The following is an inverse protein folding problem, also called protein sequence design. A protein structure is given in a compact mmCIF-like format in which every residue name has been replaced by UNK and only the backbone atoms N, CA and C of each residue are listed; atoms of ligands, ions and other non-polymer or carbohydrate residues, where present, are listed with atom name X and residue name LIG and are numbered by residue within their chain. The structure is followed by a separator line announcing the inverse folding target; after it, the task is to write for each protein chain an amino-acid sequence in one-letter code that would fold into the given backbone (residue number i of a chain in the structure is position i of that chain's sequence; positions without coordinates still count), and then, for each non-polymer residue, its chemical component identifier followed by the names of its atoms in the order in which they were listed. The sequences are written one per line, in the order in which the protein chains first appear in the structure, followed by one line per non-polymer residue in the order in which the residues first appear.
data_IF_122367281755
#
_entry.id   IF_122367281755
#
_cell.length_a   1.000
_cell.length_b   1.000
_cell.length_c   1.000
_cell.angle_alpha   90.00
_cell.angle_beta   90.00
_cell.angle_gamma   90.00
#
_symmetry.space_group_name_H-M   'P 1'
#
loop_
_entity.id
_entity.type
_entity.pdbx_description
1 polymer ?
#
# COMPACT_ATOMS: atom_id res chain seq x y z
N UNK A 1 1.85 -14.02 32.47
CA UNK A 1 0.84 -13.54 31.74
C UNK A 1 0.13 -14.08 30.10
N UNK A 2 0.77 -13.64 29.70
CA UNK A 2 0.68 -14.08 27.89
C UNK A 2 0.34 -15.59 27.70
N UNK A 3 1.35 -16.56 28.46
CA UNK A 3 1.91 -17.92 28.55
C UNK A 3 0.12 -18.28 29.33
N UNK A 4 -0.43 -18.07 30.21
CA UNK A 4 -1.57 -18.20 30.88
C UNK A 4 -3.08 -18.45 29.69
N UNK A 5 -2.50 -17.30 29.29
CA UNK A 5 -3.80 -16.92 28.26
C UNK A 5 -4.14 -18.21 27.23
N UNK A 6 -2.52 -18.73 27.04
CA UNK A 6 -2.57 -19.56 25.53
C UNK A 6 -3.49 -20.53 26.05
N UNK A 7 -2.64 -21.00 27.49
CA UNK A 7 -3.48 -22.60 27.85
C UNK A 7 -4.91 -22.36 27.88
N UNK A 8 -5.86 -21.04 28.46
CA UNK A 8 -7.13 -20.89 28.32
C UNK A 8 -7.45 -20.72 27.20
N UNK A 9 -7.56 -20.14 26.21
CA UNK A 9 -7.52 -19.53 25.09
C UNK A 9 -7.96 -20.67 23.76
N UNK A 10 -7.17 -22.16 24.29
CA UNK A 10 -7.58 -22.86 23.10
C UNK A 10 -6.80 -22.64 21.69
N UNK A 11 -7.04 -24.25 20.91
CA UNK A 11 -6.39 -24.31 19.51
C UNK A 11 -6.64 -23.06 18.80
N UNK A 12 -7.41 -21.86 19.09
CA UNK A 12 -7.47 -21.24 18.02
C UNK A 12 -6.68 -19.60 18.53
N UNK A 13 -6.08 -19.90 19.39
CA UNK A 13 -5.09 -19.00 19.92
C UNK A 13 -3.93 -19.00 18.83
N UNK A 14 -3.32 -19.94 18.73
CA UNK A 14 -2.36 -19.99 17.56
C UNK A 14 -2.11 -19.38 15.99
N UNK A 15 -3.48 -19.74 15.71
CA UNK A 15 -3.70 -18.53 14.56
C UNK A 15 -4.03 -17.18 14.62
N UNK A 16 -4.59 -16.80 15.50
CA UNK A 16 -4.50 -15.10 16.16
C UNK A 16 -3.32 -14.59 16.25
N UNK A 17 -2.25 -15.56 16.96
CA UNK A 17 -0.71 -15.02 17.04
C UNK A 17 0.13 -15.07 16.07
N UNK A 18 -0.32 -15.95 14.82
CA UNK A 18 0.42 -15.63 13.38
C UNK A 18 -0.34 -14.56 12.72
N UNK A 19 -1.58 -14.54 12.78
CA UNK A 19 -2.31 -13.00 12.16
C UNK A 19 -2.06 -11.50 12.67
N UNK A 20 -1.40 -11.82 14.26
CA UNK A 20 -1.01 -10.74 15.20
C UNK A 20 0.63 -10.44 14.46
N UNK A 21 1.40 -11.43 14.50
CA UNK A 21 2.72 -11.32 14.43
C UNK A 21 3.07 -10.93 12.96
N UNK A 22 1.78 -11.62 12.18
CA UNK A 22 2.15 -11.19 10.48
C UNK A 22 1.37 -9.90 10.14
N UNK A 23 0.30 -9.25 10.99
CA UNK A 23 0.26 -7.83 11.17
C UNK A 23 1.01 -6.49 11.31
N UNK A 24 1.58 -6.87 12.79
CA UNK A 24 2.46 -5.93 12.84
C UNK A 24 3.73 -5.97 11.93
N UNK A 25 4.32 -6.85 11.51
CA UNK A 25 5.29 -6.73 10.62
C UNK A 25 5.07 -5.99 9.44
N UNK A 26 3.80 -6.07 8.44
CA UNK A 26 3.22 -5.51 7.21
C UNK A 26 3.21 -4.16 8.02
N UNK A 27 2.60 -3.72 9.27
CA UNK A 27 2.59 -2.57 9.88
C UNK A 27 3.39 -1.79 9.69
N UNK A 28 4.92 -2.31 10.15
CA UNK A 28 6.36 -2.09 10.30
C UNK A 28 6.78 -1.53 9.35
N UNK A 29 6.80 -2.58 8.62
CA UNK A 29 7.53 -2.65 6.99
C UNK A 29 7.34 -1.43 5.85
N UNK A 30 5.40 -1.14 6.38
CA UNK A 30 4.35 0.14 5.47
C UNK A 30 5.17 1.37 6.24
N UNK A 31 5.06 1.17 7.51
CA UNK A 31 5.25 2.79 7.49
C UNK A 31 6.80 3.18 7.86
N UNK A 32 7.58 2.48 8.30
CA UNK A 32 9.48 2.79 7.61
C UNK A 32 9.13 3.16 6.02
N UNK A 33 8.51 2.24 5.40
CA UNK A 33 8.56 2.54 3.91
C UNK A 33 8.20 4.13 3.48
N UNK A 34 7.09 4.28 4.23
CA UNK A 34 6.21 5.81 4.47
C UNK A 34 7.15 7.05 5.12
N UNK A 35 7.73 6.45 6.07
CA UNK A 35 8.25 7.54 6.84
C UNK A 35 9.47 7.78 6.26
N UNK A 36 10.39 6.87 5.19
CA UNK A 36 11.49 7.37 4.41
C UNK A 36 11.25 7.59 2.72
N UNK A 37 10.07 8.00 2.48
CA UNK A 37 10.16 8.11 1.37
C UNK A 37 9.63 9.73 1.14
N UNK A 38 10.25 10.73 1.79
CA UNK A 38 10.33 12.40 1.43
C UNK A 38 10.76 12.93 0.59
N UNK A 39 10.00 13.03 -0.78
CA UNK A 39 10.28 13.91 -1.57
C UNK A 39 9.59 15.26 -2.12
N UNK A 40 10.41 15.99 -1.86
CA UNK A 40 9.87 17.29 -2.21
C UNK A 40 9.50 18.15 -4.02
N UNK A 41 8.32 17.15 -3.94
CA UNK A 41 7.84 17.25 -5.33
C UNK A 41 8.15 18.59 -5.94
N UNK A 42 7.90 19.57 -5.61
CA UNK A 42 8.27 21.38 -6.07
C UNK A 42 9.86 21.04 -6.32
N UNK A 43 10.47 20.26 -5.44
CA UNK A 43 12.15 20.21 -5.94
C UNK A 43 12.34 19.47 -6.81
N UNK A 44 11.75 18.56 -7.21
CA UNK A 44 11.65 17.25 -8.14
C UNK A 44 11.40 18.17 -9.89
N UNK A 45 10.16 18.99 -9.97
CA UNK A 45 9.66 19.44 -11.19
C UNK A 45 10.26 20.82 -11.20
N UNK A 46 10.98 21.63 -10.32
CA UNK A 46 11.63 22.35 -10.88
C UNK A 46 13.22 22.00 -11.39
N UNK A 47 13.24 21.19 -10.49
CA UNK A 47 14.96 20.36 -11.22
C UNK A 47 15.02 19.53 -12.60
N UNK A 48 13.56 19.12 -13.61
CA UNK A 48 13.50 18.40 -14.18
C UNK A 48 12.87 19.71 -15.16
N UNK A 49 12.67 20.78 -15.03
CA UNK A 49 12.79 21.86 -15.47
C UNK A 49 13.56 22.52 -16.16
N UNK A 50 14.15 22.75 -14.99
CA UNK A 50 15.82 23.03 -15.41
C UNK A 50 16.98 22.03 -16.23
N UNK A 51 16.86 20.80 -16.09
CA UNK A 51 17.36 19.71 -16.93
C UNK A 51 16.85 19.76 -18.45
N UNK A 52 15.29 19.63 -18.96
CA UNK A 52 14.83 20.12 -20.10
C UNK A 52 15.55 21.57 -20.92
N UNK A 53 15.01 21.90 -20.12
CA UNK A 53 15.64 23.73 -20.72
C UNK A 53 17.36 23.41 -20.83
N UNK A 54 17.89 22.24 -20.52
CA UNK A 54 19.80 22.76 -20.34
C UNK A 54 20.00 22.21 -21.89
N UNK A 55 18.91 21.33 -22.44
CA UNK A 55 19.29 20.68 -23.66
C UNK A 55 20.59 19.63 -23.60
N UNK A 56 20.66 18.92 -22.07
CA UNK A 56 21.72 18.33 -22.12
C UNK A 56 21.26 16.60 -22.43
N UNK A 57 21.01 16.22 -23.85
CA UNK A 57 20.25 14.98 -24.10
C UNK A 57 21.08 13.47 -23.11
N UNK A 58 22.38 13.84 -22.80
CA UNK A 58 23.12 12.16 -21.70
C UNK A 58 22.84 12.19 -20.50
N UNK A 59 22.56 13.52 -19.74
CA UNK A 59 22.72 13.15 -18.17
C UNK A 59 21.36 12.74 -17.71
N UNK A 60 21.22 11.87 -17.05
CA UNK A 60 20.15 11.50 -16.63
C UNK A 60 20.02 12.25 -15.33
N UNK A 61 18.51 13.04 -15.19
CA UNK A 61 18.90 14.34 -14.19
C UNK A 61 19.07 13.45 -12.65
N UNK A 62 19.95 14.18 -12.12
CA UNK A 62 20.57 14.05 -10.78
C UNK A 62 19.17 13.94 -9.52
N UNK A 63 17.81 14.08 -10.04
CA UNK A 63 17.19 14.25 -9.45
C UNK A 63 16.11 12.68 -9.57
N UNK A 64 16.35 11.97 -10.70
CA UNK A 64 15.93 10.99 -11.08
C UNK A 64 16.93 9.53 -9.78
N UNK A 65 17.90 9.58 -9.75
CA UNK A 65 19.11 8.76 -8.33
C UNK A 65 18.68 8.63 -7.24
N UNK A 66 17.39 9.83 -6.52
CA UNK A 66 16.86 9.83 -5.23
C UNK A 66 15.81 8.45 -5.20
N UNK A 67 16.10 7.70 -3.87
CA UNK A 67 15.39 6.30 -3.83
C UNK A 67 14.14 7.03 -3.51
N UNK A 68 13.05 6.22 -4.02
CA UNK A 68 12.08 6.08 -4.72
C UNK A 68 10.78 6.81 -4.16
N UNK A 69 10.60 8.10 -4.73
CA UNK A 69 9.08 8.68 -5.07
C UNK A 69 8.51 7.69 -5.83
N UNK A 70 7.02 7.67 -6.17
CA UNK A 70 6.68 7.55 -6.76
C UNK A 70 6.71 8.29 -8.48
N UNK A 71 6.55 9.70 -8.21
CA UNK A 71 7.15 11.13 -9.45
C UNK A 71 8.40 10.31 -10.13
N UNK A 72 9.48 10.34 -9.12
CA UNK A 72 10.45 9.66 -9.92
C UNK A 72 10.57 8.80 -10.63
N UNK A 73 9.85 7.33 -10.22
CA UNK A 73 9.44 6.23 -11.35
C UNK A 73 9.01 6.52 -12.53
N UNK A 74 7.32 6.98 -12.14
CA UNK A 74 7.05 7.64 -13.91
C UNK A 74 7.63 8.37 -14.76
N UNK A 75 8.70 9.61 -14.13
CA UNK A 75 9.46 10.46 -15.08
C UNK A 75 10.40 9.63 -15.70
N UNK A 76 10.85 8.73 -15.12
CA UNK A 76 12.08 8.12 -15.99
C UNK A 76 11.64 7.17 -17.17
N UNK A 77 10.38 6.17 -16.79
CA UNK A 77 9.51 5.81 -17.45
C UNK A 77 9.21 6.43 -18.61
N UNK A 78 8.85 8.02 -18.36
CA UNK A 78 8.45 8.97 -19.54
C UNK A 78 9.46 9.70 -20.34
N UNK A 79 10.63 9.74 -19.61
CA UNK A 79 12.12 9.81 -20.17
C UNK A 79 12.76 8.98 -21.15
N UNK A 80 12.37 7.48 -20.69
CA UNK A 80 13.08 6.61 -22.09
C UNK A 80 11.46 6.71 -23.34
N UNK A 81 10.63 6.99 -22.91
CA UNK A 81 9.44 6.64 -24.12
C UNK A 81 9.22 7.89 -24.96
N UNK A 82 10.50 9.02 -24.52
CA UNK A 82 10.23 10.29 -25.03
C UNK A 82 10.20 10.52 -26.22
N UNK A 83 10.63 9.52 -27.27
CA UNK A 83 11.29 9.67 -28.86
C UNK A 83 9.90 8.59 -29.19
N UNK A 84 8.94 8.02 -28.23
CA UNK A 84 8.08 7.35 -29.00
C UNK A 84 6.55 8.10 -29.62
N UNK A 85 6.05 7.75 -30.35
CA UNK A 85 4.34 8.39 -30.01
C UNK A 85 3.74 8.53 -29.02
N UNK A 86 3.08 9.87 -28.82
CA UNK A 86 2.28 9.79 -27.72
C UNK A 86 1.34 9.04 -27.24
N UNK A 87 0.52 8.29 -28.19
CA UNK A 87 -0.39 7.08 -27.73
C UNK A 87 0.24 5.62 -27.19
N UNK A 88 1.75 5.38 -28.15
CA UNK A 88 2.17 4.36 -27.18
C UNK A 88 3.16 5.08 -25.83
N UNK A 89 3.49 5.76 -25.89
CA UNK A 89 4.14 6.22 -24.50
C UNK A 89 3.00 6.37 -23.16
N UNK A 90 2.20 7.16 -23.57
CA UNK A 90 0.67 6.64 -22.36
C UNK A 90 0.44 5.71 -21.80
N UNK A 91 0.47 4.66 -23.37
CA UNK A 91 -0.01 2.91 -22.56
C UNK A 91 1.28 2.42 -22.29
N UNK A 92 2.29 2.40 -21.96
CA UNK A 92 3.44 2.62 -21.51
C UNK A 92 3.75 2.72 -20.32
N UNK A 93 3.26 4.67 -19.82
CA UNK A 93 3.45 4.85 -18.65
C UNK A 93 2.12 4.38 -17.88
N UNK A 94 0.92 4.31 -18.54
CA UNK A 94 -0.24 3.46 -17.59
C UNK A 94 0.61 1.96 -17.46
N UNK A 95 0.94 1.37 -17.97
CA UNK A 95 1.29 -0.25 -17.80
C UNK A 95 2.21 -0.39 -16.45
N UNK A 96 3.51 0.31 -17.01
CA UNK A 96 4.35 0.79 -15.44
C UNK A 96 3.80 1.24 -14.44
N UNK A 97 3.43 2.38 -14.73
CA UNK A 97 2.33 2.98 -13.63
C UNK A 97 1.58 1.95 -12.69
N UNK A 98 0.90 1.39 -13.13
CA UNK A 98 -0.18 0.41 -12.96
C UNK A 98 0.71 -0.87 -11.97
N UNK A 99 1.40 -1.41 -12.84
CA UNK A 99 2.77 -2.61 -12.33
C UNK A 99 3.42 -2.13 -10.79
N UNK A 100 3.97 -0.73 -10.75
CA UNK A 100 4.40 0.26 -9.62
C UNK A 100 3.50 -0.12 -8.45
N UNK A 101 2.02 0.62 -8.91
CA UNK A 101 1.47 0.59 -7.79
C UNK A 101 0.59 -0.77 -7.27
N UNK A 102 0.45 -1.97 -8.00
CA UNK A 102 -0.08 -2.89 -7.75
C UNK A 102 0.72 -3.83 -6.91
N UNK A 103 2.61 -4.17 -7.09
CA UNK A 103 3.15 -4.20 -6.04
C UNK A 103 3.48 -3.42 -5.25
N UNK A 104 3.07 -2.34 -4.68
CA UNK A 104 2.49 -1.29 -3.60
C UNK A 104 1.41 -2.39 -2.88
N UNK A 105 0.34 -2.26 -3.83
CA UNK A 105 -1.04 -3.17 -2.73
C UNK A 105 -1.06 -4.59 -2.16
N UNK A 106 -0.09 -5.52 -2.95
CA UNK A 106 0.16 -6.88 -3.01
C UNK A 106 0.24 -6.62 -1.10
N UNK A 107 1.04 -6.43 -0.77
CA UNK A 107 1.27 -6.54 0.97
C UNK A 107 0.04 -6.27 1.83
N UNK A 108 -0.83 -4.94 1.04
CA UNK A 108 -1.79 -4.36 1.83
C UNK A 108 -3.32 -5.61 1.38
N UNK A 109 -3.27 -6.32 0.71
CA UNK A 109 -3.86 -7.28 0.31
C UNK A 109 -4.25 -8.35 1.30
N UNK A 110 -3.13 -8.60 1.71
CA UNK A 110 -2.96 -9.33 3.39
C UNK A 110 -3.13 -8.92 4.32
N UNK A 111 -2.80 -7.82 4.59
CA UNK A 111 -2.89 -6.79 5.55
C UNK A 111 -4.95 -6.88 6.32
N UNK A 112 -5.25 -6.40 4.64
CA UNK A 112 -6.82 -6.70 4.78
C UNK A 112 -7.21 -7.97 5.17
N UNK A 113 -6.72 -8.74 4.82
CA UNK A 113 -7.27 -10.12 5.02
C UNK A 113 -7.29 -10.24 6.36
N UNK A 114 -6.16 -10.32 6.82
CA UNK A 114 -5.63 -10.50 8.84
C UNK A 114 -6.58 -9.62 9.41
N UNK A 115 -7.09 -7.96 8.84
CA UNK A 115 -8.41 -8.11 9.40
C UNK A 115 -9.63 -7.86 9.55
N UNK A 116 -10.01 -8.83 8.41
CA UNK A 116 -11.36 -9.41 8.50
C UNK A 116 -11.18 -10.46 9.03
N UNK A 117 -10.58 -11.65 9.18
CA UNK A 117 -10.03 -13.09 9.05
C UNK A 117 -10.10 -12.94 11.00
N UNK A 118 -9.19 -12.01 11.58
CA UNK A 118 -8.90 -11.70 12.98
C UNK A 118 -9.96 -11.94 13.78
N UNK A 119 -11.28 -11.08 13.44
CA UNK A 119 -12.45 -10.93 14.19
C UNK A 119 -13.13 -12.12 14.37
N UNK A 120 -13.23 -12.52 12.86
CA UNK A 120 -14.01 -14.31 12.54
C UNK A 120 -13.71 -15.16 13.18
N UNK A 121 -12.27 -15.21 13.46
CA UNK A 121 -11.69 -16.65 14.10
C UNK A 121 -11.71 -16.24 15.92
N UNK A 122 -12.05 -14.86 16.27
CA UNK A 122 -12.85 -14.67 17.81
C UNK A 122 -13.94 -15.34 17.75
N UNK A 123 -14.95 -15.09 16.86
CA UNK A 123 -16.11 -15.31 17.18
C UNK A 123 -15.79 -16.77 16.82
N UNK A 124 -15.41 -17.53 15.93
CA UNK A 124 -14.96 -19.06 16.03
C UNK A 124 -14.41 -19.29 17.69
N UNK A 125 -13.72 -18.74 18.05
CA UNK A 125 -13.73 -18.88 19.37
C UNK A 125 -14.83 -18.83 20.48
N UNK A 126 -15.48 -18.34 20.24
CA UNK A 126 -17.01 -18.23 21.27
C UNK A 126 -18.00 -19.02 20.75
N UNK A 127 -18.32 -19.26 19.88
CA UNK A 127 -19.14 -20.86 19.79
C UNK A 127 -18.41 -21.88 19.75
N UNK A 128 -17.24 -21.89 19.42
CA UNK A 128 -16.23 -23.15 20.33
C UNK A 128 -16.10 -23.87 21.63
N UNK A 129 -16.19 -22.34 22.29
CA UNK A 129 -16.11 -22.35 23.80
C UNK A 129 -17.24 -22.66 24.53
N UNK A 130 -18.41 -21.99 23.86
CA UNK A 130 -19.73 -22.48 23.90
C UNK A 130 -19.94 -23.56 23.80
N UNK A 131 -19.25 -24.47 22.63
CA UNK A 131 -19.94 -26.21 22.34
C UNK A 131 -19.36 -26.88 23.33
N UNK A 132 -17.73 -26.45 24.16
CA UNK A 132 -17.35 -27.32 24.36
C UNK A 132 -18.00 -27.22 26.52
N UNK A 133 -18.42 -26.10 26.50
CA UNK A 133 -18.58 -25.96 27.94
C UNK A 133 -20.30 -26.80 28.04
N UNK A 134 -21.25 -26.75 27.03
CA UNK A 134 -22.29 -27.49 27.05
C UNK A 134 -22.07 -28.84 26.35
N UNK A 135 -20.99 -29.31 26.26
CA UNK A 135 -20.60 -30.60 25.92
C UNK A 135 -20.14 -31.14 27.43
N UNK A 136 -19.51 -30.35 27.82
CA UNK A 136 -19.03 -30.92 29.26
C UNK A 136 -20.64 -31.23 30.14
N UNK A 137 -21.64 -30.14 30.32
CA UNK A 137 -22.73 -30.19 31.58
C UNK A 137 -23.28 -31.79 31.10
N UNK A 138 -23.92 -32.05 29.58
CA UNK A 138 -24.03 -33.30 29.07
C UNK A 138 -23.52 -34.38 29.46
N UNK A 139 -22.31 -34.86 29.80
CA UNK A 139 -21.23 -35.62 29.82
C UNK A 139 -21.28 -35.79 31.52
N UNK A 140 -22.06 -34.49 32.17
CA UNK A 140 -22.16 -34.77 33.38
C UNK A 140 -23.36 -35.25 33.91
N UNK A 141 -24.25 -35.45 32.75
CA UNK A 141 -25.23 -36.25 33.12
C UNK A 141 -26.75 -34.94 33.26
N UNK A 142 -26.48 -33.76 33.19
CA UNK A 142 -27.76 -32.84 33.72
C UNK A 142 -27.21 -32.14 34.96
N UNK A 143 -26.47 -32.26 36.04
CA UNK A 143 -25.87 -31.91 36.91
C UNK A 143 -25.27 -30.47 36.31
N UNK A 144 -25.92 -29.36 36.73
CA UNK A 144 -24.96 -28.04 36.39
C UNK A 144 -24.63 -27.16 37.38
N UNK A 145 -23.70 -27.04 37.84
CA UNK A 145 -23.11 -26.05 38.31
C UNK A 145 -22.67 -25.05 37.75
N UNK A 146 -22.22 -23.92 38.07
CA UNK A 146 -22.25 -22.53 36.76
C UNK A 146 -20.76 -22.27 36.95
N UNK A 147 -19.93 -23.05 37.81
CA UNK A 147 -18.39 -23.45 37.56
C UNK A 147 -18.40 -23.96 36.39
N UNK A 148 -19.23 -25.00 36.49
CA UNK A 148 -18.94 -25.58 34.77
C UNK A 148 -18.76 -25.03 34.06
N UNK A 149 -19.59 -24.44 33.76
CA UNK A 149 -19.71 -23.22 32.32
C UNK A 149 -19.20 -22.38 32.14
N UNK A 150 -18.23 -21.29 33.30
CA UNK A 150 -17.59 -20.77 33.51
C UNK A 150 -16.27 -20.44 32.74
N UNK A 151 -15.56 -21.75 32.99
CA UNK A 151 -14.30 -21.93 31.69
C UNK A 151 -14.63 -22.05 30.51
N UNK A 152 -15.38 -22.40 29.56
CA UNK A 152 -15.89 -22.04 28.36
C UNK A 152 -16.12 -20.75 28.15
N UNK A 153 -16.63 -20.54 28.51
CA UNK A 153 -17.31 -18.53 28.77
C UNK A 153 -16.08 -18.05 28.57
N UNK A 154 -15.35 -18.01 28.99
CA UNK A 154 -14.06 -17.24 29.87
C UNK A 154 -13.11 -17.45 28.42
N UNK A 155 -12.89 -18.81 28.10
CA UNK A 155 -12.08 -19.01 26.76
C UNK A 155 -12.99 -18.34 25.69
N UNK A 156 -14.27 -18.58 25.78
CA UNK A 156 -14.99 -18.25 24.37
C UNK A 156 -14.94 -16.29 24.66
N UNK A 157 -14.41 -15.67 25.20
CA UNK A 157 -14.81 -13.99 25.50
C UNK A 157 -13.47 -13.78 24.91
N UNK A 158 -12.98 -14.45 25.67
CA UNK A 158 -11.15 -14.16 25.59
C UNK A 158 -9.94 -14.10 23.79
N UNK A 159 -11.06 -14.93 23.82
CA UNK A 159 -10.54 -15.46 22.27
C UNK A 159 -10.97 -14.08 21.06
N UNK A 160 -12.34 -13.63 21.74
CA UNK A 160 -12.82 -12.75 20.96
C UNK A 160 -12.12 -11.20 20.94
N UNK A 161 -12.11 -10.63 22.31
CA UNK A 161 -11.26 -9.67 22.93
C UNK A 161 -9.84 -9.63 22.28
N UNK A 162 -9.37 -10.73 22.06
CA UNK A 162 -8.07 -10.70 21.57
C UNK A 162 -7.85 -10.64 20.01
N UNK A 163 -9.05 -11.74 18.83
CA UNK A 163 -9.14 -11.34 17.70
C UNK A 163 -9.78 -10.05 17.16
N UNK A 164 -10.58 -8.92 18.51
CA UNK A 164 -10.98 -7.47 17.97
C UNK A 164 -9.67 -7.15 17.91
N UNK A 165 -8.91 -7.30 19.15
CA UNK A 165 -7.46 -6.18 19.52
C UNK A 165 -6.88 -6.03 18.25
N UNK A 166 -7.07 -6.99 18.15
CA UNK A 166 -5.35 -7.33 15.94
C UNK A 166 -6.44 -6.82 14.98
N UNK A 167 -7.86 -7.26 14.73
CA UNK A 167 -8.41 -6.99 13.67
C UNK A 167 -8.66 -5.67 13.46
N UNK A 168 -8.95 -4.45 14.61
CA UNK A 168 -8.63 -3.47 14.53
C UNK A 168 -8.08 -2.38 14.21
N UNK A 169 -6.63 -2.59 14.77
CA UNK A 169 -5.67 -1.98 14.52
C UNK A 169 -5.25 -1.91 12.86
N UNK A 170 -5.49 -3.02 12.46
CA UNK A 170 -4.81 -3.85 11.18
C UNK A 170 -5.67 -3.16 10.33
N UNK A 171 -7.34 -2.74 10.52
CA UNK A 171 -7.59 -2.31 9.58
C UNK A 171 -7.53 -1.12 9.57
N UNK A 172 -7.85 -0.32 10.85
CA UNK A 172 -7.45 1.40 10.49
C UNK A 172 -5.74 1.10 9.60
N UNK A 173 -4.57 0.67 9.68
CA UNK A 173 -3.46 0.68 9.34
C UNK A 173 -3.76 0.20 7.74
N UNK A 174 -4.50 -0.50 7.42
CA UNK A 174 -5.20 -0.73 6.06
C UNK A 174 -5.66 0.07 5.47
N UNK A 175 -6.40 1.03 5.70
CA UNK A 175 -6.80 2.34 5.28
C UNK A 175 -6.03 3.59 5.23
N UNK A 176 -5.46 3.73 6.26
CA UNK A 176 -4.11 4.77 6.23
C UNK A 176 -3.53 4.48 4.80
N UNK A 177 -2.75 3.15 4.37
CA UNK A 177 -1.93 2.74 3.78
C UNK A 177 -2.56 2.65 2.50
N UNK A 178 -3.94 2.25 2.19
CA UNK A 178 -4.08 2.36 0.64
C UNK A 178 -4.48 4.00 0.58
N UNK A 179 -5.02 4.98 1.42
CA UNK A 179 -4.99 6.29 0.99
C UNK A 179 -3.67 7.05 0.58
N UNK A 180 -2.72 6.61 1.52
CA UNK A 180 -1.61 6.61 0.90
C UNK A 180 -1.10 6.23 -0.57
N UNK A 181 -1.28 5.37 -1.25
CA UNK A 181 -1.24 4.43 -2.32
C UNK A 181 -1.91 5.24 -3.38
N UNK A 182 -3.20 5.96 -2.78
CA UNK A 182 -4.02 6.34 -3.79
C UNK A 182 -3.65 7.67 -3.97
N UNK A 183 -3.07 8.76 -2.80
CA UNK A 183 -2.13 9.91 -3.22
C UNK A 183 -1.19 9.40 -4.19
N UNK A 184 -0.31 8.51 -3.70
CA UNK A 184 0.98 8.50 -5.46
C UNK A 184 0.63 8.41 -6.18
N UNK A 185 -0.94 7.45 -6.54
CA UNK A 185 -1.21 7.51 -7.67
C UNK A 185 -1.71 8.79 -8.63
N UNK A 186 -2.24 9.51 -7.62
CA UNK A 186 -2.01 11.30 -8.14
C UNK A 186 -1.58 11.46 -8.59
N UNK A 187 -0.52 11.80 -7.45
CA UNK A 187 0.89 12.44 -7.87
C UNK A 187 1.42 11.77 -9.31
N UNK A 188 1.59 10.71 -9.22
CA UNK A 188 2.03 10.03 -10.41
C UNK A 188 1.18 10.60 -11.84
N UNK A 189 0.15 11.05 -11.99
CA UNK A 189 -0.88 11.07 -12.64
C UNK A 189 -0.68 12.96 -12.65
N UNK A 190 -0.63 13.97 -11.98
CA UNK A 190 -0.08 15.14 -11.91
C UNK A 190 0.99 14.85 -12.79
N UNK A 191 1.94 14.17 -12.76
CA UNK A 191 3.39 14.57 -13.35
C UNK A 191 3.79 14.10 -14.57
N UNK A 192 2.61 13.31 -14.83
CA UNK A 192 2.41 13.11 -16.46
C UNK A 192 2.20 13.91 -17.03
N UNK A 193 0.92 14.76 -16.73
CA UNK A 193 0.14 15.88 -16.88
C UNK A 193 1.04 17.28 -16.99
N UNK A 194 2.04 17.52 -15.96
CA UNK A 194 3.02 18.73 -16.42
C UNK A 194 3.88 18.47 -17.55
N UNK A 195 4.46 17.12 -17.56
CA UNK A 195 5.24 16.71 -18.34
C UNK A 195 4.44 16.86 -20.06
N UNK A 196 3.41 16.56 -19.92
CA UNK A 196 2.79 16.36 -21.56
C UNK A 196 2.48 17.86 -21.80
N UNK A 197 2.11 18.46 -20.89
CA UNK A 197 2.07 20.36 -21.46
C UNK A 197 3.68 20.86 -21.30
N UNK A 198 4.21 20.48 -20.45
CA UNK A 198 5.87 21.32 -21.09
C UNK A 198 6.24 20.88 -22.20
N UNK A 199 6.37 19.59 -22.65
CA UNK A 199 6.84 18.69 -24.02
C UNK A 199 5.62 19.64 -25.21
N UNK A 200 4.44 19.65 -24.82
CA UNK A 200 3.56 20.22 -26.26
C UNK A 200 3.85 21.92 -26.15
N UNK A 201 4.38 22.39 -25.13
CA UNK A 201 4.98 23.85 -25.37
C UNK A 201 6.27 23.80 -25.83
N UNK A 202 7.09 22.83 -25.94
CA UNK A 202 8.43 23.00 -26.35
C UNK A 202 8.51 22.51 -27.88
N UNK A 203 7.50 21.90 -28.57
CA UNK A 203 7.21 21.67 -30.29
C UNK A 203 6.28 22.66 -30.32
N UNK A 204 5.60 23.51 -29.82
CA UNK A 204 5.13 24.54 -30.52
C UNK A 204 6.83 26.24 -30.72
N UNK A 205 7.33 25.50 -29.66
CA UNK A 205 8.67 26.65 -29.65
C UNK A 205 9.56 26.71 -30.53
N UNK A 206 9.46 25.42 -30.74
CA UNK A 206 10.71 24.84 -31.72
C UNK A 206 10.20 25.21 -33.47
N UNK A 207 8.84 25.20 -33.83
CA UNK A 207 8.86 25.66 -34.80
C UNK A 207 8.50 26.99 -35.49
N UNK A 208 9.10 28.17 -34.64
CA UNK A 208 9.38 29.47 -34.43
C UNK A 208 10.51 29.79 -34.98
N UNK A 209 12.25 28.81 -35.17
CA UNK A 209 13.05 28.92 -35.17
C UNK A 209 13.34 28.20 -36.68
N UNK A 210 12.69 28.04 -37.64
CA UNK A 210 13.18 28.33 -38.90
C UNK A 210 13.67 29.25 -39.37
N UNK A 211 14.76 29.21 -39.73
CA UNK A 211 15.56 30.42 -40.22
C UNK A 211 14.64 31.37 -41.62
N UNK A 212 14.23 32.22 -41.23
CA UNK A 212 14.04 33.41 -42.58
C UNK A 212 15.43 33.48 -43.27
N UNK A 213 15.37 33.70 -44.37
CA UNK A 213 16.36 33.99 -45.55
C UNK A 213 16.76 32.39 -46.14
N UNK A 214 17.19 32.12 -47.17
CA UNK A 214 17.57 33.05 -48.61
C UNK A 214 16.88 32.67 -49.82
N UNK A 215 16.65 33.26 -50.58
CA UNK A 215 16.72 33.25 -52.30
C UNK A 215 16.15 35.35 -52.52
N UNK A 216 16.73 35.96 -52.79
CA UNK A 216 17.82 36.38 -53.81
C UNK A 216 17.25 36.79 -54.87
N UNK A 217 16.66 38.18 -55.25
CA UNK A 217 17.08 39.00 -56.32
C UNK A 217 17.95 38.71 -57.39
N UNK A 218 17.52 38.73 -58.60
CA UNK A 218 18.17 39.01 -59.62
C UNK A 218 17.61 39.19 -61.05
#
# INVERSE_FOLDING_TARGET
MFSEWFHKGGLLMWPLMLCSITGMAIIFDRAWALARSSLDFHKFILCLKKHIRSNNPEAQPSCLKRRPASASFIARIYYQYLHENTPKRNEALKREGFRHLDNLGHRLKMLAAIAQVSPLLGLLGTVTGLVVAFYQIEALGGRVQPTDLAGGIWEALLTTVVGLSIGIPCLLAHQFFQAQIDKRAHEMTETVSELDEVFAHGDENSMDELPEHTTFTA
#
